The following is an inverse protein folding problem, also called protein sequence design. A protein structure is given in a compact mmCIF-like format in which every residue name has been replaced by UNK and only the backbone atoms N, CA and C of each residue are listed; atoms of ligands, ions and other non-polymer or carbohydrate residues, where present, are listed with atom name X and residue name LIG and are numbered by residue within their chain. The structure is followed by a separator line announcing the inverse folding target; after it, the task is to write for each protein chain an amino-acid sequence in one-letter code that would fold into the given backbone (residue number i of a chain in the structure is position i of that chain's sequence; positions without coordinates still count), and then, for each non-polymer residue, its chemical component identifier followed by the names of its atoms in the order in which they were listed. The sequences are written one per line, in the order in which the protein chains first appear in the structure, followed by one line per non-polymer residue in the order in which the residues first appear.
data_IF_024012877782
#
_entry.id   IF_024012877782
#
_cell.length_a   1.000
_cell.length_b   1.000
_cell.length_c   1.000
_cell.angle_alpha   90.00
_cell.angle_beta   90.00
_cell.angle_gamma   90.00
#
_symmetry.space_group_name_H-M   'P 1'
#
loop_
_entity.id
_entity.type
_entity.pdbx_description
1 polymer ?
#
# COMPACT_ATOMS: atom_id res chain seq x y z
N UNK A 1 -14.82 20.85 2.61
CA UNK A 1 -13.58 19.59 3.00
C UNK A 1 -13.78 18.16 2.32
N UNK A 2 -13.38 16.92 1.73
CA UNK A 2 -13.62 15.87 1.06
C UNK A 2 -13.67 15.27 2.20
N UNK A 3 -14.85 14.28 2.85
CA UNK A 3 -14.57 13.14 4.17
C UNK A 3 -13.15 12.66 4.32
N UNK A 4 -11.89 12.76 5.13
CA UNK A 4 -10.46 12.34 5.00
C UNK A 4 -10.99 11.02 5.61
N UNK A 5 -10.71 9.56 5.05
CA UNK A 5 -10.41 8.78 6.19
C UNK A 5 -9.71 8.47 6.63
N UNK A 6 -9.69 8.38 7.98
CA UNK A 6 -8.40 8.22 8.86
C UNK A 6 -8.24 6.80 9.19
N UNK A 7 -7.26 6.33 8.77
CA UNK A 7 -6.90 4.55 9.06
C UNK A 7 -6.42 4.46 10.80
N UNK A 8 -7.42 3.07 11.31
CA UNK A 8 -6.55 2.67 12.62
C UNK A 8 -5.47 1.71 12.76
N UNK A 9 -4.49 1.87 13.87
CA UNK A 9 -3.55 1.18 14.13
C UNK A 9 -2.47 0.63 12.89
N UNK A 10 -2.39 -0.43 12.67
CA UNK A 10 -1.41 -0.93 11.25
C UNK A 10 -2.17 -1.01 10.16
N UNK A 11 -3.31 -0.35 9.94
CA UNK A 11 -4.42 0.02 8.23
C UNK A 11 -3.94 0.93 7.51
N UNK A 12 -4.01 0.70 6.29
CA UNK A 12 -3.66 1.52 5.56
C UNK A 12 -4.46 2.04 4.79
N UNK A 13 -4.81 3.11 4.05
CA UNK A 13 -5.88 3.09 2.82
C UNK A 13 -5.08 3.96 1.70
N UNK A 14 -5.87 2.72 0.28
CA UNK A 14 -4.84 2.95 -0.60
C UNK A 14 -6.23 3.14 -2.04
N UNK A 15 -5.66 3.92 -2.78
CA UNK A 15 -6.46 3.94 -4.24
C UNK A 15 -6.15 3.03 -4.99
N UNK A 16 -6.98 2.13 -5.27
CA UNK A 16 -6.74 1.45 -6.58
C UNK A 16 -6.12 1.84 -7.93
N UNK A 17 -5.05 1.70 -7.96
CA UNK A 17 -4.98 2.42 -10.00
C UNK A 17 -5.45 1.14 -10.65
N UNK A 18 -6.18 1.40 -11.24
CA UNK A 18 -6.88 0.87 -12.70
C UNK A 18 -5.81 0.36 -13.00
N UNK A 19 -6.00 -1.04 -13.34
CA UNK A 19 -4.88 -1.80 -14.48
C UNK A 19 -5.12 -1.46 -15.69
N UNK A 20 -4.16 -0.66 -15.83
CA UNK A 20 -3.94 0.16 -17.51
C UNK A 20 -3.97 -1.29 -18.23
N UNK A 21 -5.86 -1.38 -18.64
CA UNK A 21 -6.52 -2.51 -20.12
C UNK A 21 -5.52 -2.06 -21.31
N UNK A 22 -4.26 -2.60 -21.03
CA UNK A 22 -3.33 -2.76 -21.78
C UNK A 22 -3.83 -4.19 -22.49
N UNK A 23 -4.79 -4.74 -23.49
CA UNK A 23 -5.22 -4.15 -24.45
C UNK A 23 -4.24 -3.41 -25.24
N UNK A 24 -2.99 -3.03 -25.12
CA UNK A 24 -2.17 -2.80 -25.96
C UNK A 24 -1.32 -3.87 -26.92
N UNK A 25 -1.94 -5.08 -27.08
CA UNK A 25 -1.38 -6.09 -28.08
C UNK A 25 -2.34 -6.85 -28.36
N UNK A 26 -3.51 -6.43 -28.28
CA UNK A 26 -5.30 -7.08 -29.04
C UNK A 26 -5.04 -8.82 -28.38
N UNK A 27 -3.93 -9.15 -27.81
CA UNK A 27 -3.96 -11.03 -27.14
C UNK A 27 -4.88 -10.11 -25.65
N UNK A 28 -6.11 -11.61 -25.82
CA UNK A 28 -6.59 -11.16 -24.45
C UNK A 28 -5.52 -12.85 -24.15
N UNK A 29 -5.56 -12.10 -22.90
CA UNK A 29 -4.45 -13.04 -21.91
C UNK A 29 -5.43 -14.40 -21.75
N UNK A 30 -5.87 -15.86 -22.00
CA UNK A 30 -6.54 -16.93 -22.06
C UNK A 30 -6.77 -16.65 -20.16
N UNK A 31 -8.06 -17.41 -19.44
CA UNK A 31 -8.04 -17.38 -18.38
C UNK A 31 -7.42 -18.17 -17.84
N UNK A 32 -6.26 -17.88 -17.32
CA UNK A 32 -5.13 -18.65 -16.69
C UNK A 32 -5.33 -18.17 -15.22
N UNK A 33 -5.64 -18.93 -14.44
CA UNK A 33 -5.54 -19.83 -12.85
C UNK A 33 -6.98 -19.08 -12.33
N UNK A 34 -7.62 -19.78 -11.50
CA UNK A 34 -8.69 -18.97 -10.54
C UNK A 34 -8.39 -17.76 -10.08
N UNK A 35 -7.20 -17.68 -9.44
CA UNK A 35 -7.22 -16.84 -9.08
C UNK A 35 -6.76 -15.31 -9.77
N UNK A 36 -7.08 -13.73 -8.99
CA UNK A 36 -7.47 -12.82 -9.61
C UNK A 36 -5.60 -12.13 -9.68
N UNK A 37 -5.29 -11.62 -10.41
CA UNK A 37 -3.91 -10.98 -10.27
C UNK A 37 -3.48 -10.35 -9.34
N UNK A 38 -2.53 -9.65 -8.36
CA UNK A 38 -1.83 -9.13 -7.57
C UNK A 38 -2.91 -7.65 -7.87
N UNK A 39 -2.98 -6.75 -7.44
CA UNK A 39 -3.73 -5.05 -7.65
C UNK A 39 -2.53 -4.67 -7.63
N UNK A 40 -2.30 -3.46 -7.69
CA UNK A 40 -1.58 -2.09 -7.13
C UNK A 40 -2.70 -1.10 -7.17
N UNK A 41 -1.78 0.03 -6.65
CA UNK A 41 -2.57 1.38 -6.08
C UNK A 41 -1.30 2.41 -5.20
N UNK A 42 -1.76 3.30 -4.91
CA UNK A 42 -1.55 4.67 -4.29
C UNK A 42 -1.99 4.53 -2.62
N UNK A 43 -0.98 4.38 -1.77
CA UNK A 43 -1.07 4.78 -0.38
C UNK A 43 -2.19 6.19 0.02
N UNK A 44 -2.85 6.43 0.28
CA UNK A 44 -3.38 7.44 0.75
C UNK A 44 -3.10 8.67 2.05
N UNK A 45 -3.04 6.90 2.70
CA UNK A 45 -2.99 7.15 4.50
C UNK A 45 -2.57 6.18 5.02
N UNK A 46 -1.80 6.33 6.25
CA UNK A 46 -1.17 5.47 7.24
C UNK A 46 -1.69 5.24 8.13
N UNK A 47 -2.05 4.24 9.52
CA UNK A 47 -2.55 4.68 10.19
C UNK A 47 -1.29 5.23 11.15
N UNK A 48 -1.34 5.02 12.64
CA UNK A 48 -0.36 5.43 13.68
C UNK A 48 0.73 4.04 14.03
N UNK A 49 0.35 3.10 13.10
CA UNK A 49 1.19 1.32 13.93
C UNK A 49 -0.16 1.34 15.26
N UNK A 50 0.74 0.40 15.54
CA UNK A 50 0.61 -0.40 16.76
C UNK A 50 1.19 0.36 17.97
N UNK A 51 0.84 0.52 19.11
CA UNK A 51 1.41 0.97 20.44
C UNK A 51 2.72 0.35 20.66
N UNK A 52 2.54 -1.07 20.98
CA UNK A 52 4.10 -1.75 21.18
C UNK A 52 5.16 -1.07 19.81
N UNK A 53 4.90 -1.04 18.56
CA UNK A 53 5.98 -0.65 17.62
C UNK A 53 6.65 0.30 18.10
N UNK A 54 6.62 1.43 18.54
CA UNK A 54 7.33 2.44 18.65
C UNK A 54 8.60 1.69 19.84
N UNK A 55 8.07 0.87 21.38
CA UNK A 55 9.36 0.55 21.83
C UNK A 55 9.93 -0.34 20.79
N UNK A 56 9.30 -0.97 20.04
CA UNK A 56 10.54 -2.03 19.95
C UNK A 56 11.32 -1.37 18.39
N UNK A 57 11.13 0.04 17.88
CA UNK A 57 11.83 0.34 17.17
C UNK A 57 11.52 0.11 15.95
N UNK A 58 9.83 -0.04 15.65
CA UNK A 58 9.30 -0.36 14.17
C UNK A 58 8.14 0.78 14.09
N UNK A 59 8.66 1.05 13.00
CA UNK A 59 7.71 1.88 11.71
C UNK A 59 6.56 1.63 11.16
N UNK A 60 5.55 2.25 10.21
CA UNK A 60 4.95 2.03 8.99
C UNK A 60 5.86 1.98 8.47
N UNK A 61 6.13 0.64 7.76
CA UNK A 61 7.20 0.38 6.14
C UNK A 61 6.60 1.36 5.16
N UNK A 62 5.21 2.00 4.96
CA UNK A 62 5.29 2.74 3.96
C UNK A 62 4.31 4.01 4.27
N UNK A 63 4.56 4.71 3.43
CA UNK A 63 4.05 6.27 4.04
C UNK A 63 3.36 6.75 2.11
N UNK A 64 2.01 7.68 2.25
CA UNK A 64 1.89 8.33 1.51
C UNK A 64 2.33 8.66 0.41
N UNK A 65 1.82 8.41 -0.83
CA UNK A 65 2.33 8.55 -2.08
C UNK A 65 2.99 7.30 -2.18
N UNK A 66 3.56 5.98 -1.21
CA UNK A 66 4.23 4.75 -2.33
C UNK A 66 2.94 3.56 -3.10
N UNK A 67 3.85 3.74 -4.24
CA UNK A 67 3.06 2.44 -4.94
C UNK A 67 3.16 1.29 -4.65
N UNK A 68 1.78 0.51 -4.45
CA UNK A 68 2.10 -0.84 -3.30
C UNK A 68 1.14 -1.80 -4.29
N UNK A 69 1.86 -3.28 -3.87
CA UNK A 69 1.26 -4.39 -4.65
C UNK A 69 0.61 -4.84 -3.44
N UNK A 70 -0.89 -5.36 -3.62
CA UNK A 70 -1.15 -6.52 -2.62
C UNK A 70 -2.35 -7.44 -3.43
N UNK A 71 -2.60 -8.46 -2.73
CA UNK A 71 -3.25 -9.56 -3.40
C UNK A 71 -4.94 -8.57 -3.49
N UNK A 72 -5.40 -9.56 -4.05
CA UNK A 72 -7.38 -9.07 -4.74
C UNK A 72 -7.66 -9.11 -3.52
N UNK A 73 -7.29 -9.81 -2.51
CA UNK A 73 -7.90 -10.81 -0.82
C UNK A 73 -7.76 -9.59 -0.01
N UNK A 74 -7.13 -8.79 -0.36
CA UNK A 74 -6.79 -7.85 0.99
C UNK A 74 -7.72 -6.65 1.06
N UNK A 75 -7.65 -6.84 2.36
CA UNK A 75 -8.78 -5.83 3.29
C UNK A 75 -10.48 -5.73 2.77
N UNK A 76 -10.57 -4.54 3.33
CA UNK A 76 -12.06 -4.19 2.28
C UNK A 76 -12.19 -2.68 1.67
N UNK A 77 -13.01 -3.15 0.75
CA UNK A 77 -13.56 -1.97 -0.16
C UNK A 77 -14.99 -0.97 0.42
N UNK A 78 -14.48 0.10 0.38
CA UNK A 78 -15.14 1.17 1.20
C UNK A 78 -15.22 2.45 -0.06
N UNK A 79 -17.03 3.12 0.09
CA UNK A 79 -16.82 4.39 -0.74
C UNK A 79 -17.03 5.44 0.49
N UNK A 80 -16.09 6.61 0.00
CA UNK A 80 -15.47 7.61 1.08
C UNK A 80 -15.78 8.83 0.28
N UNK A 81 -16.42 10.10 -0.31
CA UNK A 81 -16.75 11.17 -0.61
C UNK A 81 -16.43 10.82 -2.43
N UNK A 82 -17.17 9.47 -2.69
CA UNK A 82 -17.66 8.85 -4.35
C UNK A 82 -16.23 8.54 -4.56
N UNK A 83 -15.16 8.02 -3.55
CA UNK A 83 -13.97 7.50 -4.06
C UNK A 83 -13.98 5.89 -3.42
N UNK A 84 -13.84 5.23 -4.30
CA UNK A 84 -13.54 3.42 -4.22
C UNK A 84 -12.21 3.38 -3.45
N UNK A 85 -11.84 2.77 -2.30
CA UNK A 85 -10.77 3.43 -1.40
C UNK A 85 -10.78 1.73 -0.59
N UNK A 86 -9.92 1.09 -1.02
CA UNK A 86 -9.09 0.00 -0.18
C UNK A 86 -8.93 0.39 1.04
N UNK A 87 -9.42 -0.81 1.91
CA UNK A 87 -8.45 -0.38 3.79
C UNK A 87 -7.96 -1.80 3.88
N UNK A 88 -6.62 -1.97 4.15
CA UNK A 88 -6.26 -3.40 4.43
C UNK A 88 -5.08 -3.27 5.77
N UNK A 89 -4.68 -3.72 6.54
CA UNK A 89 -3.65 -3.76 6.97
C UNK A 89 -1.68 -3.97 6.07
N UNK A 90 -0.67 -2.93 6.89
CA UNK A 90 0.53 -2.92 6.16
C UNK A 90 0.64 -4.21 6.21
N UNK A 91 0.29 -5.52 6.60
CA UNK A 91 1.14 -6.87 6.69
C UNK A 91 0.63 -7.61 5.53
N UNK A 92 -0.49 -7.02 4.91
CA UNK A 92 -1.39 -7.47 4.12
C UNK A 92 -0.55 -7.04 2.32
N UNK A 93 0.41 -6.19 2.57
CA UNK A 93 1.10 -5.79 1.51
C UNK A 93 2.15 -6.60 1.08
N UNK A 94 2.62 -7.08 -0.27
CA UNK A 94 3.05 -7.51 -0.84
C UNK A 94 4.79 -7.07 -0.91
N UNK A 95 4.88 -5.52 -1.37
CA UNK A 95 5.72 -4.67 -1.37
C UNK A 95 5.49 -3.24 -1.87
N UNK A 96 7.07 -2.57 -1.90
CA UNK A 96 6.52 -1.25 -2.70
C UNK A 96 7.01 -1.32 -4.13
N UNK A 97 6.68 -0.83 -5.08
CA UNK A 97 7.59 -0.10 -6.28
C UNK A 97 7.68 0.45 -6.95
N UNK A 98 8.88 0.40 -6.31
CA UNK A 98 10.27 1.14 -6.85
C UNK A 98 10.76 1.72 -8.29
N UNK A 99 10.53 2.86 -8.78
CA UNK A 99 10.73 3.13 -10.10
C UNK A 99 12.39 2.91 -9.53
N UNK A 100 13.35 2.19 -10.79
CA UNK A 100 14.31 2.54 -10.89
C UNK A 100 15.03 3.70 -11.42
N UNK A 101 15.76 4.36 -9.69
CA UNK A 101 16.09 5.50 -9.70
C UNK A 101 15.69 6.00 -7.95
N UNK A 102 14.98 5.46 -8.06
CA UNK A 102 14.26 6.08 -6.01
C UNK A 102 15.18 4.77 -5.27
N UNK A 103 16.16 5.56 -4.49
CA UNK A 103 17.06 4.71 -3.35
C UNK A 103 16.09 3.65 -2.57
N UNK A 104 16.37 2.77 -2.07
CA UNK A 104 15.43 1.96 -0.91
C UNK A 104 16.16 2.97 0.11
N UNK A 105 14.71 3.42 0.80
CA UNK A 105 14.36 3.98 1.97
C UNK A 105 14.77 3.12 3.26
N UNK A 106 16.00 2.55 3.10
CA UNK A 106 16.52 2.06 4.32
C UNK A 106 16.18 2.85 5.17
N UNK A 107 15.70 2.68 6.30
CA UNK A 107 15.61 3.22 7.56
C UNK A 107 16.84 3.35 7.79
N UNK A 108 17.78 4.25 7.80
CA UNK A 108 19.11 4.61 8.32
C UNK A 108 18.86 5.21 10.03
N UNK A 109 18.46 4.20 10.49
CA UNK A 109 18.79 4.20 12.37
C UNK A 109 20.41 4.32 12.48
N UNK A 110 20.44 5.81 11.92
CA UNK A 110 21.75 6.45 12.86
C UNK A 110 22.00 6.16 13.88
N UNK A 111 22.60 4.34 14.08
CA UNK A 111 23.48 4.74 15.64
C UNK A 111 23.97 5.87 15.34
N UNK A 112 24.01 6.97 16.62
CA UNK A 112 24.29 8.23 17.56
C UNK A 112 24.42 7.16 18.31
N UNK A 113 25.73 6.00 18.27
CA UNK A 113 26.39 6.51 19.91
C UNK A 113 27.67 7.43 20.21
N UNK A 114 27.32 8.39 20.80
CA UNK A 114 28.47 9.44 21.00
C UNK A 114 27.47 10.52 21.83
N UNK A 115 27.46 10.55 23.11
CA UNK A 115 28.30 10.55 24.35
C UNK A 115 28.01 10.65 25.35
#
# INVERSE_FOLDING_TARGET
MPDQLRPLFDRIVIKELEPDRMRQSGLVVPAGTHEPPPQHGIVLAVGPGIDWWESAGLRMPVTPGDHVVFPASAGAWIEVSEERLLVCRVGELLGVIERGGDKPRVTEDRDEREA
#
